data_IF_528847719645
#
_entry.id   IF_528847719645
#
_cell.length_a   1.000
_cell.length_b   1.000
_cell.length_c   1.000
_cell.angle_alpha   90.00
_cell.angle_beta   90.00
_cell.angle_gamma   90.00
#
_symmetry.space_group_name_H-M   'P 1'
#
loop_
_entity.id
_entity.type
_entity.pdbx_description
1 polymer ?
#
# COMPACT_ATOMS: atom_id res chain seq x y z
N UNK A 1 11.03 18.44 -3.61
CA UNK A 1 9.51 18.29 -3.89
C UNK A 1 9.27 18.96 -5.39
N UNK A 2 8.99 17.83 -6.19
CA UNK A 2 8.88 18.10 -7.69
C UNK A 2 7.71 18.09 -8.17
N UNK A 3 7.09 19.44 -8.71
CA UNK A 3 5.30 18.76 -8.76
C UNK A 3 5.13 18.42 -10.36
N UNK A 4 4.66 17.22 -10.42
CA UNK A 4 4.02 16.22 -11.38
C UNK A 4 3.42 17.71 -12.29
N UNK A 5 3.13 17.72 -13.58
CA UNK A 5 2.01 18.98 -14.58
C UNK A 5 0.92 17.98 -13.93
N UNK A 6 0.05 19.24 -13.09
CA UNK A 6 -1.42 19.00 -13.34
C UNK A 6 -1.96 19.35 -14.49
N UNK A 7 -1.94 17.70 -15.07
CA UNK A 7 -2.93 17.33 -16.24
C UNK A 7 -4.15 17.16 -15.60
N UNK A 8 -5.01 18.65 -15.44
CA UNK A 8 -6.43 18.81 -15.62
C UNK A 8 -7.43 17.76 -16.30
N UNK A 9 -6.96 16.46 -16.93
CA UNK A 9 -7.40 15.77 -17.98
C UNK A 9 -8.65 14.82 -17.33
N UNK A 10 -9.86 15.39 -17.38
CA UNK A 10 -10.83 14.53 -16.92
C UNK A 10 -10.81 13.13 -16.21
N UNK A 11 -10.50 12.85 -15.06
CA UNK A 11 -10.78 12.13 -14.24
C UNK A 11 -11.90 12.50 -13.51
N UNK A 12 -13.07 11.86 -13.39
CA UNK A 12 -14.06 11.84 -12.40
C UNK A 12 -15.06 12.43 -12.22
N UNK A 13 -15.56 13.29 -13.11
CA UNK A 13 -16.75 13.74 -13.45
C UNK A 13 -17.24 13.05 -14.67
N UNK A 14 -18.63 12.81 -14.94
CA UNK A 14 -19.82 12.73 -16.18
C UNK A 14 -19.16 13.23 -17.11
N UNK A 15 -18.23 12.63 -18.41
CA UNK A 15 -17.47 13.42 -19.48
C UNK A 15 -18.66 13.92 -19.91
N UNK A 16 -18.42 15.28 -19.44
CA UNK A 16 -18.91 17.00 -20.62
C UNK A 16 -18.10 16.77 -21.40
N UNK A 17 -19.07 16.84 -22.19
CA UNK A 17 -18.59 17.34 -23.53
C UNK A 17 -17.73 18.24 -23.79
N UNK A 18 -16.29 17.68 -24.01
CA UNK A 18 -15.19 19.02 -24.93
C UNK A 18 -15.97 19.76 -25.49
N UNK A 19 -15.97 20.83 -25.90
CA UNK A 19 -17.06 21.60 -26.80
C UNK A 19 -16.08 21.56 -28.65
N UNK A 20 -17.05 20.70 -29.26
CA UNK A 20 -16.65 21.33 -30.72
C UNK A 20 -16.46 22.39 -31.10
N UNK A 21 -16.75 23.38 -30.45
CA UNK A 21 -16.38 24.75 -31.17
C UNK A 21 -16.08 25.98 -29.43
N UNK A 22 -15.30 26.96 -29.86
CA UNK A 22 -15.08 27.77 -28.47
C UNK A 22 -14.19 28.76 -29.10
N UNK A 23 -13.76 29.58 -28.27
CA UNK A 23 -12.55 30.32 -27.84
C UNK A 23 -11.45 29.87 -27.64
N UNK A 24 -10.11 30.27 -28.34
CA UNK A 24 -8.77 29.60 -27.41
C UNK A 24 -8.30 30.78 -27.31
N UNK A 25 -7.21 30.78 -26.40
CA UNK A 25 -5.79 31.33 -26.02
C UNK A 25 -4.86 31.07 -26.44
N UNK A 26 -4.29 31.20 -26.54
CA UNK A 26 -2.49 30.58 -27.08
C UNK A 26 -0.83 31.12 -26.20
N UNK A 27 -0.13 30.08 -26.17
CA UNK A 27 1.00 31.10 -25.89
C UNK A 27 2.39 30.52 -26.09
N UNK A 28 3.37 30.98 -26.81
CA UNK A 28 4.31 30.10 -27.36
C UNK A 28 5.55 30.54 -26.22
N UNK A 29 6.44 29.37 -25.96
CA UNK A 29 7.37 29.62 -25.08
C UNK A 29 8.31 28.23 -25.88
N UNK A 30 9.58 29.04 -26.08
CA UNK A 30 10.57 27.87 -26.48
C UNK A 30 10.01 27.27 -28.00
N UNK A 31 10.25 26.01 -28.21
CA UNK A 31 10.02 24.95 -29.06
C UNK A 31 7.82 24.76 -28.83
N UNK A 32 7.51 25.51 -28.18
CA UNK A 32 6.00 24.77 -27.24
C UNK A 32 5.20 26.18 -27.71
N UNK A 33 4.00 25.72 -27.84
CA UNK A 33 2.81 26.32 -28.17
C UNK A 33 1.46 25.95 -26.70
N UNK A 34 0.98 26.64 -25.88
CA UNK A 34 0.24 25.75 -24.96
C UNK A 34 -1.40 26.61 -25.41
N UNK A 35 -2.23 26.43 -25.72
CA UNK A 35 -3.56 26.61 -26.10
C UNK A 35 -4.17 26.44 -24.56
N UNK A 36 -4.78 27.43 -24.19
CA UNK A 36 -6.26 27.16 -23.31
C UNK A 36 -7.41 27.32 -24.09
N UNK A 37 -8.10 26.67 -24.21
CA UNK A 37 -9.23 26.16 -24.62
C UNK A 37 -10.81 26.76 -23.52
N UNK A 38 -11.72 27.60 -24.20
CA UNK A 38 -12.48 28.38 -23.36
C UNK A 38 -13.69 27.78 -24.03
N UNK A 39 -15.32 27.56 -23.52
CA UNK A 39 -17.04 27.33 -23.61
C UNK A 39 -16.91 28.53 -23.91
N UNK A 40 -18.34 28.36 -25.27
CA UNK A 40 -19.35 29.57 -25.30
C UNK A 40 -20.20 30.11 -24.42
N UNK A 41 -20.23 29.25 -23.17
CA UNK A 41 -21.45 29.51 -22.10
C UNK A 41 -20.72 30.54 -21.12
N UNK A 42 -21.45 31.25 -20.25
CA UNK A 42 -21.39 31.96 -19.22
C UNK A 42 -21.74 31.33 -17.96
N UNK A 43 -19.95 30.75 -17.55
CA UNK A 43 -20.43 30.53 -15.90
C UNK A 43 -19.51 29.28 -15.47
N UNK A 44 -18.96 28.34 -16.64
CA UNK A 44 -18.54 27.25 -16.35
C UNK A 44 -16.89 27.49 -16.14
N UNK A 45 -16.48 27.82 -14.65
CA UNK A 45 -14.94 28.13 -14.26
C UNK A 45 -13.58 26.53 -15.04
N UNK A 46 -14.15 26.05 -16.38
CA UNK A 46 -12.85 25.08 -16.50
C UNK A 46 -12.35 25.67 -17.73
N UNK A 47 -10.67 26.15 -17.46
CA UNK A 47 -9.84 26.41 -18.43
C UNK A 47 -9.13 25.10 -18.38
N UNK A 48 -8.94 24.56 -19.44
CA UNK A 48 -8.67 23.28 -20.42
C UNK A 48 -7.00 23.68 -20.92
N UNK A 49 -6.31 23.58 -20.30
CA UNK A 49 -5.06 23.80 -21.22
C UNK A 49 -4.16 22.66 -21.96
N UNK A 50 -3.53 23.01 -22.92
CA UNK A 50 -3.33 21.46 -23.73
C UNK A 50 -1.98 22.15 -24.79
N UNK A 51 -0.60 21.77 -24.13
CA UNK A 51 0.89 21.89 -24.89
C UNK A 51 1.19 21.06 -25.97
N UNK A 52 1.11 21.35 -27.42
CA UNK A 52 2.12 21.08 -28.66
C UNK A 52 3.45 21.31 -28.61
N UNK A 53 3.82 20.96 -29.35
CA UNK A 53 5.24 21.24 -30.06
C UNK A 53 4.97 22.35 -30.93
N UNK A 54 5.73 23.13 -31.02
CA UNK A 54 5.28 24.66 -31.63
C UNK A 54 5.23 23.87 -33.66
N UNK A 55 6.52 23.16 -34.13
CA UNK A 55 6.68 22.26 -35.28
C UNK A 55 5.12 22.31 -35.78
N UNK A 56 4.26 21.18 -34.91
CA UNK A 56 3.25 21.00 -35.94
C UNK A 56 2.34 22.11 -36.45
N UNK A 57 2.58 23.40 -36.47
CA UNK A 57 2.23 24.74 -36.69
C UNK A 57 2.87 25.61 -37.70
N UNK A 58 3.13 24.84 -39.04
CA UNK A 58 4.03 25.99 -39.86
C UNK A 58 3.40 27.16 -40.38
N UNK A 59 2.47 27.13 -40.44
CA UNK A 59 1.88 28.78 -40.79
C UNK A 59 1.49 29.60 -39.66
N UNK A 60 1.46 30.23 -38.90
CA UNK A 60 0.63 30.61 -37.34
C UNK A 60 0.50 32.27 -37.72
N UNK A 61 -0.84 32.50 -37.96
CA UNK A 61 -0.99 33.93 -38.47
C UNK A 61 -0.27 35.03 -37.76
N UNK A 62 0.93 35.79 -37.73
CA UNK A 62 1.10 36.63 -37.41
C UNK A 62 1.13 38.03 -38.11
N UNK A 63 0.68 39.45 -37.36
CA UNK A 63 0.14 40.58 -37.79
C UNK A 63 -0.96 40.44 -38.24
N UNK A 64 -1.65 39.55 -38.49
CA UNK A 64 -2.83 39.39 -39.07
C UNK A 64 -3.67 38.24 -39.37
N UNK A 65 -4.89 38.86 -38.91
CA UNK A 65 -6.11 37.39 -38.48
C UNK A 65 -6.03 36.56 -39.78
N UNK A 66 -5.71 35.12 -39.60
CA UNK A 66 -5.98 33.72 -40.18
C UNK A 66 -6.22 32.33 -39.94
N UNK A 67 -6.46 31.71 -41.00
CA UNK A 67 -6.69 30.16 -40.61
C UNK A 67 -5.35 29.39 -40.06
N UNK A 68 -5.13 28.19 -39.34
CA UNK A 68 -4.60 27.32 -39.25
C UNK A 68 -5.40 26.16 -38.66
N UNK A 69 -4.73 25.16 -39.11
CA UNK A 69 -5.00 23.57 -38.47
C UNK A 69 -3.80 22.71 -37.72
N UNK A 70 -4.54 21.90 -37.06
CA UNK A 70 -4.36 20.54 -36.52
C UNK A 70 -4.81 19.47 -36.80
N UNK A 71 -4.16 18.66 -37.91
CA UNK A 71 -4.84 17.41 -38.30
C UNK A 71 -4.36 16.41 -37.51
N UNK A 72 -4.85 15.34 -36.78
CA UNK A 72 -4.66 13.97 -36.15
C UNK A 72 -5.43 12.73 -36.71
N UNK A 73 -5.29 11.54 -36.02
CA UNK A 73 -5.85 11.01 -36.56
C UNK A 73 -7.01 10.21 -36.08
N UNK A 74 -7.41 11.26 -35.03
CA UNK A 74 -8.91 11.45 -34.32
C UNK A 74 -10.08 12.71 -35.13
N UNK A 75 -8.94 13.46 -35.88
CA UNK A 75 -9.84 14.46 -36.25
C UNK A 75 -8.75 15.68 -36.63
N UNK A 76 -9.63 16.94 -37.65
CA UNK A 76 -8.97 18.23 -36.98
C UNK A 76 -9.56 19.35 -36.51
N UNK A 77 -8.48 20.00 -35.81
CA UNK A 77 -8.99 21.02 -35.33
C UNK A 77 -8.19 22.69 -36.10
N UNK A 78 -9.60 22.86 -36.49
CA UNK A 78 -9.21 24.18 -37.52
C UNK A 78 -9.75 25.48 -36.54
N UNK A 79 -8.33 26.27 -36.13
CA UNK A 79 -8.09 27.57 -35.78
C UNK A 79 -8.73 28.58 -36.43
N UNK A 80 -9.16 29.98 -35.99
CA UNK A 80 -9.45 31.41 -36.89
C UNK A 80 -8.67 31.90 -35.10
N UNK A 81 -7.90 32.87 -35.96
CA UNK A 81 -7.29 34.22 -35.13
C UNK A 81 -6.07 34.55 -35.85
N UNK A 82 -5.49 35.54 -34.96
CA UNK A 82 -4.24 35.82 -34.67
C UNK A 82 -3.00 35.69 -33.84
N UNK A 83 -1.77 35.55 -34.13
CA UNK A 83 -0.94 36.11 -33.32
C UNK A 83 -0.20 37.01 -32.44
N UNK A 84 0.11 38.24 -31.70
CA UNK A 84 1.01 38.99 -31.67
C UNK A 84 2.08 38.84 -30.29
N UNK A 85 2.73 38.95 -31.16
CA UNK A 85 4.16 37.99 -30.90
C UNK A 85 4.20 36.75 -30.30
N UNK A 86 4.27 36.65 -29.09
CA UNK A 86 4.01 35.13 -28.29
C UNK A 86 3.18 34.58 -28.11
N UNK A 87 2.23 35.90 -28.30
CA UNK A 87 0.42 35.00 -27.77
C UNK A 87 -0.46 35.47 -28.68
N UNK A 88 -1.54 35.06 -28.91
CA UNK A 88 -2.27 34.30 -29.81
C UNK A 88 -4.13 34.33 -28.82
N UNK A 89 -4.53 34.63 -29.80
CA UNK A 89 -6.12 34.20 -29.50
C UNK A 89 -7.19 34.51 -30.73
N UNK A 90 -8.30 33.64 -30.45
CA UNK A 90 -9.46 33.77 -31.43
C UNK A 90 -10.59 32.25 -31.17
N UNK A 91 -11.14 31.81 -32.40
CA UNK A 91 -11.84 30.56 -31.98
C UNK A 91 -11.79 29.65 -33.15
N UNK A 92 -11.82 28.34 -32.29
CA UNK A 92 -11.46 26.65 -32.90
C UNK A 92 -12.88 25.99 -32.94
N UNK A 93 -12.95 25.30 -34.31
CA UNK A 93 -13.63 24.26 -34.56
C UNK A 93 -13.04 22.81 -34.39
N UNK A 94 -13.92 22.01 -33.58
CA UNK A 94 -12.92 20.38 -34.05
C UNK A 94 -13.76 19.80 -34.80
N UNK A 95 -13.66 18.86 -36.01
CA UNK A 95 -14.48 18.36 -36.98
C UNK A 95 -13.24 16.30 -36.81
N UNK A 96 -14.44 15.76 -35.97
CA UNK A 96 -13.89 14.63 -35.82
C UNK A 96 -13.65 13.57 -36.84
N UNK A 97 -13.04 12.59 -36.67
CA UNK A 97 -12.56 11.76 -37.88
C UNK A 97 -13.06 10.26 -37.50
N UNK A 98 -14.32 10.88 -38.05
CA UNK A 98 -15.23 8.96 -38.27
C UNK A 98 -14.40 8.11 -38.11
N UNK A 99 -13.94 7.63 -39.57
CA UNK A 99 -13.12 6.60 -40.08
C UNK A 99 -11.92 6.04 -38.45
N UNK A 100 -11.71 7.00 -38.21
CA UNK A 100 -10.99 6.16 -36.35
C UNK A 100 -11.35 5.71 -35.91
N UNK A 101 -12.89 6.01 -35.59
CA UNK A 101 -13.90 4.81 -34.72
C UNK A 101 -13.77 3.22 -35.19
N UNK A 102 -13.66 3.08 -36.79
CA UNK A 102 -13.34 2.22 -37.73
C UNK A 102 -12.16 1.31 -37.71
N UNK A 103 -11.13 2.17 -37.83
CA UNK A 103 -9.62 2.17 -37.47
C UNK A 103 -9.20 1.61 -35.75
N UNK A 104 -9.95 1.85 -34.69
CA UNK A 104 -9.63 1.68 -33.53
C UNK A 104 -10.30 0.39 -33.01
N UNK A 105 -11.79 0.15 -33.50
CA UNK A 105 -12.47 -0.90 -33.69
C UNK A 105 -11.78 -2.27 -34.14
N UNK A 106 -10.90 -2.15 -35.77
CA UNK A 106 -10.28 -3.20 -36.35
C UNK A 106 -8.99 -3.52 -35.16
N UNK A 107 -8.65 -2.87 -34.48
CA UNK A 107 -7.07 -2.54 -33.84
C UNK A 107 -7.83 -3.99 -32.78
N UNK A 108 -9.06 -3.84 -32.31
CA UNK A 108 -9.45 -4.55 -30.74
C UNK A 108 -9.47 -3.54 -29.66
N UNK A 109 -9.90 -2.29 -29.81
CA UNK A 109 -10.66 -1.03 -29.18
C UNK A 109 -12.32 -1.53 -29.32
N UNK A 110 -12.47 -1.79 -27.96
CA UNK A 110 -14.23 -1.52 -27.83
C UNK A 110 -14.97 -0.24 -27.12
N UNK A 111 -15.82 0.30 -28.35
CA UNK A 111 -16.76 1.12 -27.59
C UNK A 111 -16.68 2.44 -27.77
N UNK A 112 -15.59 2.78 -28.54
CA UNK A 112 -15.40 3.88 -29.00
C UNK A 112 -16.63 5.00 -30.09
N UNK A 113 -16.68 5.87 -29.40
CA UNK A 113 -18.05 6.59 -29.88
C UNK A 113 -17.46 8.43 -30.60
N UNK A 114 -17.87 9.42 -31.45
CA UNK A 114 -17.82 10.28 -31.91
C UNK A 114 -16.79 11.22 -30.69
N UNK A 115 -17.63 11.35 -29.82
CA UNK A 115 -17.56 12.06 -28.49
C UNK A 115 -16.38 11.77 -28.19
N UNK A 116 -15.92 10.61 -27.80
CA UNK A 116 -14.64 10.37 -27.78
C UNK A 116 -13.05 10.98 -28.19
N UNK A 117 -13.20 11.40 -29.71
CA UNK A 117 -12.37 11.60 -30.68
C UNK A 117 -12.00 13.12 -30.36
N UNK A 118 -12.61 13.91 -29.69
CA UNK A 118 -11.86 15.16 -29.40
C UNK A 118 -10.93 15.07 -28.10
N UNK A 119 -11.27 14.47 -27.11
CA UNK A 119 -10.40 13.77 -26.11
C UNK A 119 -8.86 13.01 -26.19
N UNK A 120 -9.54 12.04 -27.66
CA UNK A 120 -8.40 11.81 -28.35
C UNK A 120 -7.32 12.47 -29.15
N UNK A 121 -7.87 12.96 -29.96
CA UNK A 121 -7.42 14.29 -30.61
C UNK A 121 -6.26 14.75 -29.70
N UNK A 122 -6.69 15.35 -28.06
CA UNK A 122 -5.91 16.17 -26.87
C UNK A 122 -4.63 15.47 -26.11
N UNK A 123 -4.89 13.94 -26.40
CA UNK A 123 -4.08 13.28 -25.80
C UNK A 123 -3.34 12.57 -26.72
N UNK A 124 -3.43 12.79 -28.13
CA UNK A 124 -2.29 12.48 -28.98
C UNK A 124 -2.98 10.68 -29.33
N UNK A 125 -4.12 10.27 -29.33
CA UNK A 125 -4.22 8.43 -29.49
C UNK A 125 -4.69 8.12 -31.24
N UNK A 126 -2.99 7.44 -31.55
CA UNK A 126 -2.92 7.11 -33.06
C UNK A 126 -3.74 5.77 -33.04
N UNK A 127 -3.22 5.46 -34.77
CA UNK A 127 -3.72 4.09 -34.86
C UNK A 127 -2.46 3.43 -34.55
N UNK A 128 -1.31 4.00 -34.77
CA UNK A 128 0.21 3.20 -34.52
C UNK A 128 0.30 3.68 -33.19
N UNK A 129 -0.49 4.39 -31.93
CA UNK A 129 -0.45 4.28 -30.95
C UNK A 129 -0.65 2.73 -30.64
N UNK A 130 -1.65 2.76 -31.12
CA UNK A 130 -2.87 1.26 -30.81
C UNK A 130 -2.18 0.06 -31.20
N UNK A 131 -1.96 0.02 -32.30
CA UNK A 131 -1.26 -0.82 -33.25
C UNK A 131 0.55 -1.29 -32.17
N UNK A 132 0.98 -0.47 -31.61
CA UNK A 132 2.17 -0.67 -30.74
C UNK A 132 1.94 -1.26 -29.66
N UNK A 133 0.49 -0.86 -28.76
CA UNK A 133 -0.41 -1.73 -27.73
C UNK A 133 -0.74 -3.47 -28.39
N UNK A 134 -1.25 -3.61 -29.41
CA UNK A 134 -1.49 -4.98 -29.40
C UNK A 134 0.14 -5.49 -29.73
N UNK A 135 0.92 -5.03 -30.04
CA UNK A 135 2.59 -5.80 -30.68
C UNK A 135 2.88 -6.20 -29.32
N UNK A 136 2.59 -5.54 -27.74
CA UNK A 136 2.94 -5.80 -26.67
C UNK A 136 1.76 -6.82 -26.25
N UNK A 137 0.89 -7.64 -26.84
CA UNK A 137 -0.05 -8.56 -26.71
C UNK A 137 -1.06 -7.85 -26.35
N UNK A 138 -1.75 -7.06 -25.94
CA UNK A 138 -3.11 -5.79 -25.78
C UNK A 138 -4.04 -6.07 -26.86
N UNK A 139 -4.37 -7.10 -26.72
CA UNK A 139 -5.44 -7.04 -27.97
C UNK A 139 -7.17 -7.07 -27.92
N UNK A 140 -7.82 -7.16 -26.33
CA UNK A 140 -9.16 -6.28 -25.97
C UNK A 140 -9.00 -5.15 -25.28
N UNK A 141 -8.95 -3.94 -25.74
CA UNK A 141 -8.59 -2.82 -25.35
C UNK A 141 -10.31 -1.78 -24.83
N UNK A 142 -10.49 -1.50 -23.88
CA UNK A 142 -11.67 -0.56 -23.42
C UNK A 142 -11.32 1.07 -23.74
N UNK A 143 -12.13 1.37 -24.58
CA UNK A 143 -12.20 3.28 -24.59
C UNK A 143 -11.52 3.34 -23.48
N UNK A 144 -12.11 3.30 -22.30
CA UNK A 144 -11.47 4.36 -21.10
C UNK A 144 -10.01 3.85 -20.50
N UNK A 145 -9.65 2.70 -21.01
CA UNK A 145 -8.23 2.87 -20.86
C UNK A 145 -7.43 3.59 -21.67
N UNK A 146 -8.06 4.31 -23.04
CA UNK A 146 -6.73 4.78 -23.70
C UNK A 146 -6.42 6.07 -23.08
N UNK A 147 -7.53 6.88 -22.87
CA UNK A 147 -7.19 8.23 -22.40
C UNK A 147 -6.08 8.11 -21.23
N UNK A 148 -5.90 7.50 -20.34
CA UNK A 148 -4.83 7.32 -19.09
C UNK A 148 -3.36 6.64 -19.82
N UNK A 149 -3.45 5.77 -20.23
CA UNK A 149 -2.52 5.70 -21.17
C UNK A 149 -1.59 6.47 -21.76
N UNK A 150 -2.69 7.20 -23.11
CA UNK A 150 -1.86 7.88 -23.95
C UNK A 150 -1.72 9.26 -23.02
N UNK A 151 -2.20 9.94 -22.52
CA UNK A 151 -1.87 11.10 -21.07
C UNK A 151 -0.51 10.75 -20.36
N UNK A 152 -0.57 9.45 -19.96
CA UNK A 152 0.56 9.82 -19.01
C UNK A 152 1.99 8.88 -19.96
N UNK A 153 1.79 9.36 -21.32
CA UNK A 153 3.33 8.66 -21.98
C UNK A 153 3.14 7.15 -21.88
N UNK A 154 2.44 6.13 -21.68
CA UNK A 154 2.74 5.19 -21.86
C UNK A 154 3.63 4.64 -23.47
N UNK A 155 4.37 3.98 -23.31
CA UNK A 155 4.79 4.14 -24.72
C UNK A 155 5.83 2.81 -24.65
N UNK A 156 6.34 2.32 -26.15
CA UNK A 156 7.08 1.17 -25.97
C UNK A 156 8.15 0.73 -25.09
N UNK A 157 9.34 2.09 -25.06
CA UNK A 157 10.34 1.29 -24.20
C UNK A 157 10.20 1.38 -22.58
N UNK A 158 8.96 2.09 -22.16
CA UNK A 158 8.17 1.82 -20.82
C UNK A 158 7.50 0.59 -20.84
N UNK A 159 6.53 -0.14 -21.52
CA UNK A 159 6.31 -1.59 -21.45
C UNK A 159 7.66 -2.35 -21.86
N UNK A 160 8.62 -2.36 -22.48
CA UNK A 160 9.34 -3.65 -22.33
C UNK A 160 10.07 -3.65 -21.34
N UNK A 161 10.62 -2.24 -20.81
CA UNK A 161 10.99 -1.65 -19.25
C UNK A 161 10.86 -2.76 -18.30
N UNK A 162 8.92 -2.69 -18.28
CA UNK A 162 8.24 -3.53 -17.40
C UNK A 162 8.46 -5.24 -17.44
N UNK A 163 8.23 -5.27 -18.80
CA UNK A 163 7.89 -6.72 -19.22
C UNK A 163 9.38 -7.41 -18.68
N UNK A 164 10.72 -6.86 -19.25
CA UNK A 164 11.99 -7.66 -19.03
C UNK A 164 11.98 -7.51 -17.40
N UNK A 165 11.89 -6.83 -16.36
CA UNK A 165 11.66 -7.03 -15.28
C UNK A 165 11.44 -8.42 -14.32
N UNK A 166 10.83 -8.87 -15.53
CA UNK A 166 10.24 -10.60 -15.07
C UNK A 166 8.54 -10.44 -14.22
N UNK A 167 7.92 -9.50 -13.86
CA UNK A 167 6.94 -9.54 -13.59
C UNK A 167 5.81 -10.27 -14.52
N UNK A 168 5.96 -11.14 -15.36
CA UNK A 168 4.96 -11.74 -15.95
C UNK A 168 3.83 -10.17 -16.82
N UNK A 169 3.06 -10.96 -16.81
CA UNK A 169 1.96 -10.33 -17.99
C UNK A 169 1.31 -9.34 -17.04
N UNK A 170 1.34 -8.27 -17.06
CA UNK A 170 0.82 -6.95 -16.83
C UNK A 170 0.05 -6.30 -17.49
N UNK A 171 -1.20 -6.42 -16.72
CA UNK A 171 -2.24 -5.60 -18.05
C UNK A 171 -2.46 -4.03 -18.22
N UNK A 172 -3.19 -3.97 -18.99
CA UNK A 172 -2.98 -1.85 -19.24
C UNK A 172 -3.48 -1.40 -17.95
N UNK A 173 -4.69 -1.94 -17.18
CA UNK A 173 -5.03 -0.88 -15.65
C UNK A 173 -3.58 -0.93 -14.74
N UNK A 174 -2.95 -2.08 -14.85
CA UNK A 174 -1.64 -1.89 -13.88
C UNK A 174 -0.28 -0.93 -14.63
N UNK A 175 -0.43 -0.61 -15.78
CA UNK A 175 0.65 -0.08 -16.26
C UNK A 175 0.43 1.45 -16.19
N UNK A 176 -0.84 2.01 -16.18
CA UNK A 176 -0.85 3.25 -15.37
C UNK A 176 -0.64 3.81 -13.99
N UNK A 177 -1.01 3.24 -12.94
CA UNK A 177 -0.36 3.37 -11.52
C UNK A 177 1.20 3.08 -11.46
N UNK A 178 1.82 2.12 -12.06
CA UNK A 178 3.05 2.15 -12.40
C UNK A 178 3.51 3.17 -12.96
N UNK A 179 3.31 3.73 -14.31
CA UNK A 179 3.79 5.21 -14.59
C UNK A 179 3.67 6.13 -13.60
N UNK A 180 2.50 6.39 -13.49
CA UNK A 180 2.01 7.68 -12.48
C UNK A 180 2.48 7.46 -11.67
N UNK A 181 3.12 6.67 -10.94
CA UNK A 181 4.13 6.49 -9.40
C UNK A 181 5.50 6.58 -10.30
N UNK A 182 6.05 6.36 -11.45
CA UNK A 182 7.21 6.78 -11.88
C UNK A 182 8.13 4.99 -11.34
N UNK A 183 7.09 4.02 -11.19
CA UNK A 183 7.91 2.64 -11.14
C UNK A 183 8.16 2.29 -12.43
N UNK A 184 9.46 2.00 -13.07
CA UNK A 184 9.85 1.37 -14.05
C UNK A 184 10.80 0.20 -13.75
N UNK A 185 11.16 -0.69 -14.93
CA UNK A 185 11.98 -2.03 -14.59
C UNK A 185 13.33 -2.19 -13.39
N UNK A 186 13.77 -0.53 -13.36
CA UNK A 186 14.76 -0.80 -12.56
C UNK A 186 14.38 -0.98 -11.03
N UNK A 187 13.23 -0.02 -10.69
CA UNK A 187 12.26 -0.17 -9.20
C UNK A 187 12.25 -1.32 -9.33
N UNK A 188 11.41 -1.90 -9.81
CA UNK A 188 10.90 -3.29 -9.97
C UNK A 188 12.12 -4.49 -9.36
N UNK A 189 13.46 -4.47 -10.48
CA UNK A 189 14.39 -5.21 -10.40
C UNK A 189 15.31 -5.15 -8.46
N UNK A 190 15.42 -3.85 -8.26
CA UNK A 190 15.94 -3.44 -6.72
C UNK A 190 14.83 -3.81 -5.96
N UNK A 191 13.69 -4.18 -6.10
CA UNK A 191 12.73 -4.47 -5.29
C UNK A 191 12.31 -6.35 -5.15
N UNK A 192 12.77 -6.85 -6.28
CA UNK A 192 13.24 -8.07 -6.61
C UNK A 192 14.31 -8.97 -5.71
N UNK A 193 15.53 -7.89 -6.25
CA UNK A 193 16.92 -8.57 -5.44
C UNK A 193 16.64 -8.76 -4.14
N UNK A 194 16.44 -6.97 -3.34
CA UNK A 194 16.02 -7.29 -1.83
C UNK A 194 15.13 -7.95 -1.52
N UNK A 195 14.56 -8.80 -2.05
CA UNK A 195 13.32 -9.48 -1.97
C UNK A 195 14.10 -11.17 -1.97
N UNK A 196 14.93 -11.23 -2.96
CA UNK A 196 15.34 -12.48 -3.54
C UNK A 196 14.74 -13.06 -4.34
N UNK A 197 13.53 -12.31 -4.94
CA UNK A 197 12.32 -13.19 -5.89
C UNK A 197 11.31 -12.39 -6.24
N UNK A 198 10.36 -12.75 -7.33
CA UNK A 198 9.27 -11.40 -8.06
C UNK A 198 8.52 -11.42 -6.84
N UNK A 199 8.50 -10.02 -6.82
CA UNK A 199 7.14 -9.41 -6.57
C UNK A 199 6.03 -9.22 -7.32
N UNK A 200 4.58 -9.57 -6.88
CA UNK A 200 3.31 -9.19 -7.87
C UNK A 200 3.28 -7.79 -7.70
N UNK A 201 2.84 -7.60 -9.18
CA UNK A 201 2.86 -6.04 -9.78
C UNK A 201 1.77 -5.32 -8.56
N UNK A 202 0.99 -5.58 -7.74
CA UNK A 202 0.12 -4.62 -7.02
C UNK A 202 1.16 -4.48 -5.72
N UNK A 203 2.14 -5.69 -5.26
CA UNK A 203 2.65 -4.96 -3.66
C UNK A 203 3.65 -4.11 -4.50
N UNK A 204 4.36 -4.29 -5.80
CA UNK A 204 5.00 -3.17 -6.24
C UNK A 204 4.76 -1.99 -6.24
N UNK A 205 3.29 -1.78 -6.65
CA UNK A 205 2.72 -0.76 -7.08
C UNK A 205 2.59 0.10 -5.26
N UNK A 206 1.99 -0.91 -4.29
CA UNK A 206 2.18 -0.48 -2.86
C UNK A 206 2.86 -0.13 -2.34
N UNK A 207 4.18 -0.37 -2.37
CA UNK A 207 5.47 -0.57 -2.03
C UNK A 207 5.67 1.37 -2.58
N UNK A 208 5.90 1.26 -4.06
CA UNK A 208 6.04 2.39 -4.18
C UNK A 208 5.44 3.60 -3.72
N UNK A 209 3.98 3.81 -3.48
CA UNK A 209 3.13 4.55 -3.14
C UNK A 209 3.53 4.73 -1.36
N UNK A 210 4.27 3.72 -0.92
CA UNK A 210 4.66 4.51 0.31
C UNK A 210 6.21 4.96 0.59
N UNK A 211 6.78 4.94 -0.42
CA UNK A 211 8.14 5.22 -0.70
C UNK A 211 8.99 3.99 -0.28
N UNK A 212 8.95 2.73 -0.78
CA UNK A 212 9.62 1.66 0.07
C UNK A 212 10.82 1.25 -1.24
N UNK A 213 11.90 1.22 -0.32
CA UNK A 213 12.79 0.80 -1.50
C UNK A 213 13.22 -0.51 -1.64
N UNK A 214 13.85 -0.70 -2.14
CA UNK A 214 15.22 -2.22 -1.78
C UNK A 214 16.07 -2.16 -0.47
N UNK A 215 16.44 -0.94 -0.27
CA UNK A 215 17.26 -0.90 0.80
C UNK A 215 16.50 -0.68 2.15
N UNK A 216 15.00 -0.60 2.29
CA UNK A 216 14.26 -0.16 3.14
C UNK A 216 13.61 -1.65 3.57
N UNK A 217 13.84 -2.51 2.02
CA UNK A 217 13.57 -3.84 2.34
C UNK A 217 14.61 -4.87 3.00
N UNK A 218 15.52 -4.70 2.66
CA UNK A 218 17.08 -5.51 3.24
C UNK A 218 17.09 -4.78 4.43
N UNK A 219 17.16 -3.53 5.32
CA UNK A 219 17.44 -3.08 5.99
C UNK A 219 16.32 -3.63 7.54
N UNK A 220 15.22 -3.39 6.79
CA UNK A 220 14.23 -4.87 7.84
C UNK A 220 14.60 -5.70 8.09
N UNK A 221 15.21 -7.02 7.22
CA UNK A 221 15.63 -8.08 7.16
C UNK A 221 16.77 -8.20 8.22
N UNK A 222 18.10 -7.74 7.70
CA UNK A 222 19.00 -7.12 9.30
C UNK A 222 18.47 -7.12 10.22
N UNK A 223 17.52 -6.00 10.46
CA UNK A 223 16.77 -6.15 11.56
C UNK A 223 15.88 -7.61 12.25
N UNK A 224 15.20 -8.01 11.53
CA UNK A 224 14.27 -9.04 12.10
C UNK A 224 15.58 -10.23 12.55
N UNK A 225 16.15 -10.38 11.15
CA UNK A 225 16.88 -11.80 11.38
C UNK A 225 18.71 -11.75 12.85
N UNK A 226 18.59 -10.24 13.40
CA UNK A 226 19.64 -10.30 14.05
C UNK A 226 18.69 -10.56 15.61
N UNK A 227 17.18 -10.04 15.60
CA UNK A 227 16.60 -10.74 16.49
C UNK A 227 16.60 -11.91 16.69
N UNK A 228 16.33 -12.96 15.56
CA UNK A 228 15.90 -14.16 15.61
C UNK A 228 16.98 -15.42 15.77
N UNK A 229 18.08 -14.38 15.26
CA UNK A 229 19.81 -15.24 15.41
C UNK A 229 20.50 -15.12 16.86
N UNK A 230 20.01 -14.45 17.59
CA UNK A 230 20.42 -14.41 18.92
C UNK A 230 19.58 -14.78 19.97
N UNK A 231 18.58 -15.61 19.59
CA UNK A 231 17.82 -16.25 20.07
C UNK A 231 17.93 -17.48 19.27
N UNK A 232 18.16 -18.26 18.38
CA UNK A 232 18.36 -19.00 17.72
C UNK A 232 19.74 -19.93 18.56
N UNK A 233 20.70 -19.17 18.21
CA UNK A 233 22.03 -19.62 19.18
C UNK A 233 22.03 -19.67 20.50
N UNK A 234 20.85 -19.65 21.29
CA UNK A 234 21.00 -19.18 23.03
C UNK A 234 19.99 -21.04 23.24
N UNK A 235 19.03 -21.21 22.02
CA UNK A 235 17.83 -22.65 21.90
C UNK A 235 19.22 -23.73 21.76
N UNK A 236 19.60 -23.39 20.69
CA UNK A 236 20.57 -24.40 20.26
C UNK A 236 21.77 -25.10 21.89
N UNK A 237 22.25 -23.82 22.04
CA UNK A 237 23.01 -24.29 22.97
C UNK A 237 22.27 -25.28 24.29
N UNK A 238 21.04 -24.88 24.30
CA UNK A 238 20.59 -25.10 25.47
C UNK A 238 19.69 -26.21 25.25
N UNK A 239 19.51 -26.86 24.16
CA UNK A 239 18.87 -28.64 23.76
C UNK A 239 20.20 -29.58 23.86
N UNK A 240 21.39 -29.18 23.56
CA UNK A 240 22.39 -29.81 23.61
C UNK A 240 22.88 -30.48 24.65
N UNK A 241 22.67 -30.15 25.81
CA UNK A 241 23.25 -30.37 27.09
C UNK A 241 21.94 -31.16 28.31
N UNK A 242 20.69 -31.20 27.38
CA UNK A 242 20.04 -32.30 27.93
C UNK A 242 19.20 -33.51 27.64
N UNK A 243 19.76 -33.55 25.70
CA UNK A 243 19.23 -34.66 25.45
C UNK A 243 20.09 -36.05 25.77
N UNK A 244 21.14 -36.26 25.86
CA UNK A 244 22.34 -37.23 26.26
C UNK A 244 21.82 -38.13 27.61
N UNK A 245 20.64 -38.01 28.22
CA UNK A 245 20.31 -38.76 29.05
C UNK A 245 18.64 -39.05 29.08
N UNK A 246 18.16 -39.75 28.15
CA UNK A 246 17.21 -40.78 27.80
C UNK A 246 16.89 -41.03 26.77
N UNK A 247 17.20 -42.13 25.98
CA UNK A 247 16.59 -43.24 26.26
C UNK A 247 17.44 -44.44 25.81
N UNK A 248 18.27 -45.35 26.61
CA UNK A 248 18.54 -46.71 25.59
C UNK A 248 17.01 -47.62 26.03
N UNK A 249 17.24 -48.79 25.11
CA UNK A 249 16.61 -49.94 24.79
C UNK A 249 15.32 -50.19 24.18
N UNK A 250 15.44 -50.79 23.67
CA UNK A 250 14.37 -52.13 22.78
C UNK A 250 13.72 -52.36 21.44
N UNK A 251 14.41 -52.86 20.64
CA UNK A 251 14.26 -54.04 19.68
C UNK A 251 13.03 -53.99 18.60
N UNK A 252 13.24 -55.01 17.65
CA UNK A 252 12.85 -55.63 16.77
C UNK A 252 11.45 -56.55 17.04
N UNK A 253 10.74 -56.52 16.11
CA UNK A 253 9.92 -57.46 15.88
C UNK A 253 8.80 -57.35 14.18
N UNK A 254 8.56 -58.46 13.82
CA UNK A 254 7.99 -58.34 12.40
C UNK A 254 7.03 -59.36 13.02
N UNK A 255 5.75 -58.99 11.83
CA UNK A 255 4.95 -59.97 10.62
C UNK A 255 3.49 -60.08 11.27
N UNK A 256 2.52 -60.56 9.74
CA UNK A 256 1.81 -59.55 9.18
C UNK A 256 0.58 -60.12 8.94
N UNK A 257 0.21 -59.75 7.55
CA UNK A 257 -1.13 -59.74 6.92
C UNK A 257 -2.42 -58.73 6.60
N UNK A 258 -3.55 -58.87 5.63
CA UNK A 258 -2.92 -58.73 4.66
C UNK A 258 -4.11 -58.18 3.75
N UNK A 259 -3.78 -57.01 2.44
CA UNK A 259 -4.41 -56.43 1.49
C UNK A 259 -5.95 -56.21 1.21
N UNK A 260 -6.82 -54.93 1.53
CA UNK A 260 -7.20 -54.84 -0.39
C UNK A 260 -6.94 -53.44 -0.86
N UNK A 261 -6.28 -53.17 -1.81
CA UNK A 261 -6.86 -52.55 -3.08
C UNK A 261 -6.35 -51.56 -3.55
N UNK A 262 -6.20 -51.51 -5.33
CA UNK A 262 -5.26 -50.96 -5.82
C UNK A 262 -5.93 -49.21 -6.00
N UNK A 263 -5.18 -48.47 -5.38
CA UNK A 263 -4.62 -46.90 -5.64
C UNK A 263 -5.25 -45.61 -5.12
N UNK A 264 -4.83 -44.84 -4.30
CA UNK A 264 -4.85 -43.33 -4.13
C UNK A 264 -4.78 -42.60 -5.03
N UNK A 265 -5.50 -41.49 -5.51
CA UNK A 265 -5.32 -40.13 -6.24
C UNK A 265 -3.93 -39.89 -5.83
N UNK A 266 -3.14 -39.19 -6.53
CA UNK A 266 -1.59 -38.75 -6.40
C UNK A 266 -1.72 -37.64 -4.80
N UNK A 267 -1.47 -37.87 -4.25
CA UNK A 267 -1.11 -37.35 -2.88
C UNK A 267 -0.09 -35.75 -3.39
N UNK A 268 -0.28 -34.45 -3.03
CA UNK A 268 0.95 -34.18 -3.56
C UNK A 268 2.19 -34.15 -2.40
N UNK A 269 3.30 -33.82 -3.29
CA UNK A 269 4.33 -33.95 -2.53
C UNK A 269 4.72 -33.36 -1.25
N UNK A 270 5.43 -33.72 0.06
CA UNK A 270 4.99 -33.00 0.49
C UNK A 270 6.64 -31.30 0.67
N UNK A 271 7.43 -32.01 -0.40
CA UNK A 271 7.80 -30.03 -1.38
C UNK A 271 6.99 -29.21 -1.62
N UNK A 272 5.53 -29.61 -2.43
CA UNK A 272 4.97 -28.45 -2.80
C UNK A 272 4.23 -27.88 -1.74
N UNK A 273 3.61 -28.66 -0.56
CA UNK A 273 3.31 -27.69 0.11
C UNK A 273 4.47 -26.58 1.03
N UNK A 274 5.47 -26.80 1.47
CA UNK A 274 6.44 -26.62 1.73
C UNK A 274 6.88 -24.75 0.89
N UNK A 275 6.96 -25.32 -0.56
CA UNK A 275 6.91 -24.02 -1.39
C UNK A 275 6.13 -23.45 -1.22
N UNK A 276 5.01 -23.59 -0.80
CA UNK A 276 3.64 -22.61 -0.80
C UNK A 276 3.76 -21.66 0.55
N UNK A 277 4.00 -22.51 1.81
CA UNK A 277 3.80 -21.62 2.79
C UNK A 277 4.69 -20.78 3.23
N UNK A 278 6.20 -21.05 2.62
CA UNK A 278 6.96 -20.28 2.11
C UNK A 278 6.93 -19.09 1.31
N UNK A 279 5.88 -19.03 0.14
CA UNK A 279 5.94 -18.34 0.08
C UNK A 279 4.63 -17.02 0.21
N UNK A 280 3.84 -17.97 1.41
CA UNK A 280 2.82 -17.33 1.85
C UNK A 280 3.43 -16.07 3.22
N UNK A 281 4.19 -17.02 4.11
CA UNK A 281 5.06 -16.31 5.10
C UNK A 281 5.64 -15.02 4.72
N UNK A 282 7.11 -14.90 3.64
CA UNK A 282 7.31 -13.99 3.27
C UNK A 282 6.23 -13.57 2.07
N UNK A 283 5.01 -13.53 2.11
CA UNK A 283 4.28 -12.57 1.37
C UNK A 283 3.83 -11.22 2.65
N UNK A 284 3.72 -12.45 3.92
CA UNK A 284 3.34 -11.64 4.99
C UNK A 284 4.65 -10.70 5.46
N UNK A 285 5.85 -10.70 5.25
CA UNK A 285 6.98 -10.38 5.45
C UNK A 285 6.96 -9.15 4.21
N UNK A 286 6.83 -8.52 3.51
CA UNK A 286 6.38 -7.36 2.76
C UNK A 286 5.54 -6.46 3.65
N UNK A 287 4.03 -7.77 3.69
CA UNK A 287 2.67 -6.90 4.08
C UNK A 287 2.99 -6.54 5.64
N UNK A 288 4.21 -7.01 6.61
CA UNK A 288 4.91 -6.49 7.67
C UNK A 288 5.66 -5.27 7.71
N UNK A 289 6.61 -5.26 6.62
CA UNK A 289 7.10 -3.73 6.13
C UNK A 289 6.22 -2.33 6.03
N UNK A 290 4.72 -2.90 4.87
CA UNK A 290 4.19 -1.89 4.80
C UNK A 290 3.18 -1.34 6.20
N UNK A 291 3.04 -2.60 6.72
CA UNK A 291 2.04 -2.35 8.10
C UNK A 291 2.82 -0.98 8.89
N UNK A 292 4.10 -1.55 9.27
CA UNK A 292 5.25 -0.79 9.82
C UNK A 292 5.56 0.50 9.62
N UNK A 293 5.42 0.88 8.33
CA UNK A 293 5.97 2.38 7.56
C UNK A 293 4.58 2.85 7.94
N UNK A 294 3.19 2.15 7.79
CA UNK A 294 1.90 3.17 7.71
C UNK A 294 1.92 3.43 9.75
N UNK A 295 2.24 2.66 10.72
CA UNK A 295 1.86 3.18 11.63
C UNK A 295 3.26 3.93 12.07
N UNK A 296 4.41 4.41 11.28
CA UNK A 296 5.54 5.13 11.77
C UNK A 296 6.54 4.51 12.57
N UNK A 297 6.75 3.25 12.64
CA UNK A 297 7.57 2.12 13.73
C UNK A 297 9.07 2.67 12.95
N UNK A 298 9.84 3.04 13.36
CA UNK A 298 10.96 3.67 13.43
C UNK A 298 11.85 2.89 14.32
N UNK A 299 13.41 2.98 13.71
CA UNK A 299 14.22 2.47 14.19
C UNK A 299 14.72 2.32 15.37
N UNK A 300 14.18 4.37 15.50
CA UNK A 300 14.35 4.59 17.20
C UNK A 300 13.49 4.35 18.10
N UNK A 301 12.09 3.79 17.72
CA UNK A 301 10.98 3.27 18.58
C UNK A 301 11.24 1.97 18.91
N UNK A 302 11.71 0.78 18.21
CA UNK A 302 12.11 -0.16 18.40
C UNK A 302 13.45 -0.82 19.18
N UNK A 303 14.30 0.17 19.35
CA UNK A 303 15.49 0.32 19.66
C UNK A 303 15.16 1.04 21.39
N UNK A 304 14.25 1.61 21.23
CA UNK A 304 14.17 1.73 22.58
C UNK A 304 13.60 0.72 24.05
N UNK A 305 13.02 0.08 23.18
CA UNK A 305 12.39 -1.67 24.21
C UNK A 305 13.54 -2.58 24.02
N UNK A 306 14.63 -2.51 23.40
CA UNK A 306 15.91 -3.12 23.47
C UNK A 306 17.21 -2.68 24.17
N UNK A 307 17.06 -1.26 24.12
CA UNK A 307 17.71 -0.87 25.26
C UNK A 307 17.50 -1.32 27.06
N UNK A 308 15.86 -1.09 27.11
CA UNK A 308 15.01 -1.90 27.94
C UNK A 308 15.49 -3.09 28.71
N UNK A 309 16.22 -4.14 27.84
CA UNK A 309 16.45 -5.33 27.43
C UNK A 309 15.30 -6.18 27.06
N UNK A 310 14.16 -5.43 26.35
CA UNK A 310 12.71 -6.28 26.32
C UNK A 310 13.21 -6.53 24.81
N UNK A 311 12.46 -8.10 24.87
CA UNK A 311 12.43 -8.79 23.27
C UNK A 311 11.29 -8.52 22.70
N UNK A 312 11.03 -7.69 21.63
CA UNK A 312 10.48 -7.57 20.61
C UNK A 312 9.85 -8.60 19.75
N UNK A 313 8.72 -8.82 19.01
CA UNK A 313 8.53 -9.33 17.95
C UNK A 313 8.67 -8.12 16.67
N UNK A 314 8.39 -8.25 15.60
CA UNK A 314 7.66 -7.36 13.96
C UNK A 314 6.04 -6.85 14.52
N UNK A 315 5.35 -7.94 15.07
CA UNK A 315 4.38 -7.89 15.33
C UNK A 315 4.29 -7.41 16.76
N UNK A 316 4.28 -7.59 18.05
CA UNK A 316 4.77 -7.02 18.99
C UNK A 316 4.97 -5.14 18.51
N UNK A 317 5.72 -4.67 17.74
CA UNK A 317 5.81 -3.21 17.43
C UNK A 317 4.06 -2.86 16.78
N UNK A 318 4.03 -3.75 15.92
CA UNK A 318 2.38 -3.34 15.28
C UNK A 318 1.65 -3.37 16.96
N UNK A 319 1.25 -3.34 17.26
CA UNK A 319 0.67 -3.97 18.51
C UNK A 319 1.37 -2.55 19.47
N UNK A 320 1.83 -2.75 20.26
CA UNK A 320 2.82 -1.43 20.99
C UNK A 320 2.71 0.08 20.25
N UNK A 321 2.99 0.36 19.11
CA UNK A 321 2.55 1.45 18.03
C UNK A 321 1.22 1.67 17.94
N UNK A 322 0.57 0.87 17.71
CA UNK A 322 -1.55 1.01 17.82
C UNK A 322 -1.87 1.31 19.23
N UNK A 323 -1.59 0.75 20.07
CA UNK A 323 -1.93 1.41 20.91
C UNK A 323 -1.05 2.52 22.04
N UNK A 324 -0.30 2.92 21.22
CA UNK A 324 0.52 4.02 22.09
C UNK A 324 1.58 3.66 23.13
N UNK A 325 1.84 2.49 23.25
CA UNK A 325 2.86 1.96 24.25
C UNK A 325 4.43 2.49 24.00
N UNK A 326 5.04 3.36 24.64
CA UNK A 326 6.05 3.55 24.35
C UNK A 326 7.29 2.93 25.09
N UNK A 327 8.74 2.99 25.49
CA UNK A 327 9.59 2.47 26.16
C UNK A 327 9.23 3.34 27.77
N UNK A 328 8.19 4.72 27.91
CA UNK A 328 8.16 5.56 28.99
C UNK A 328 7.31 4.47 29.72
N UNK A 329 5.89 4.77 28.62
CA UNK A 329 5.14 3.81 29.80
C UNK A 329 5.93 2.39 30.02
N UNK A 330 6.81 1.53 29.66
CA UNK A 330 7.09 0.50 30.63
C UNK A 330 7.46 1.07 31.48
N UNK A 331 8.94 1.81 31.60
CA UNK A 331 9.20 2.30 32.45
C UNK A 331 8.68 2.76 33.87
N UNK A 332 7.60 3.49 33.59
CA UNK A 332 6.63 3.89 34.66
C UNK A 332 5.97 2.87 35.42
N UNK A 333 5.43 1.41 34.26
CA UNK A 333 5.56 0.25 35.35
C UNK A 333 6.51 -0.36 35.91
N UNK A 334 7.57 -0.54 35.53
CA UNK A 334 8.99 -1.00 36.63
C UNK A 334 9.00 -0.06 37.43
N UNK A 335 9.12 1.20 37.59
CA UNK A 335 9.20 2.01 38.56
C UNK A 335 7.82 1.67 39.39
N UNK A 336 7.10 1.11 39.79
CA UNK A 336 5.81 0.47 40.48
C UNK A 336 5.99 -0.91 41.05
N UNK A 337 6.66 -1.28 40.46
CA UNK A 337 7.33 -2.68 40.86
C UNK A 337 7.44 -4.01 39.87
N UNK A 338 7.11 -3.47 38.86
CA UNK A 338 6.50 -4.64 37.50
C UNK A 338 8.13 -4.68 36.85
N UNK A 339 9.35 -5.09 37.36
CA UNK A 339 10.43 -4.91 36.86
C UNK A 339 10.95 -6.15 35.37
N UNK A 340 9.54 -7.00 35.69
CA UNK A 340 9.93 -8.60 34.47
C UNK A 340 9.04 -8.40 33.48
N UNK A 341 8.08 -6.89 32.94
CA UNK A 341 7.12 -7.17 32.26
C UNK A 341 7.50 -7.48 31.03
N UNK A 342 6.92 -7.83 30.68
CA UNK A 342 6.61 -8.60 28.77
C UNK A 342 5.59 -7.34 27.98
N UNK A 343 5.52 -7.68 26.95
CA UNK A 343 5.44 -6.81 25.58
C UNK A 343 3.98 -7.23 25.71
N UNK A 344 3.52 -8.49 26.10
CA UNK A 344 2.19 -8.86 26.05
C UNK A 344 1.53 -8.38 27.29
N UNK A 345 1.58 -8.39 28.08
CA UNK A 345 1.37 -7.90 29.49
C UNK A 345 1.48 -6.07 29.35
N UNK A 346 2.47 -5.51 28.89
CA UNK A 346 2.35 -4.10 28.57
C UNK A 346 0.70 -3.40 27.42
N UNK A 347 0.97 -4.46 26.58
CA UNK A 347 -0.48 -4.55 25.84
C UNK A 347 -1.71 -4.87 26.29
N UNK A 348 -1.98 -6.03 27.48
CA UNK A 348 -2.69 -6.04 27.98
C UNK A 348 -3.58 -4.45 29.06
N UNK A 349 -2.31 -4.52 29.64
CA UNK A 349 -2.31 -3.29 30.60
C UNK A 349 -2.80 -2.31 30.07
N UNK A 350 -2.26 -1.55 28.97
CA UNK A 350 -2.64 -0.48 28.16
C UNK A 350 -4.35 -0.86 27.58
N UNK A 351 -4.40 -1.78 26.96
CA UNK A 351 -5.61 -2.38 26.30
C UNK A 351 -7.25 -2.29 27.22
N UNK A 352 -6.48 -2.06 28.59
CA UNK A 352 -7.69 -1.82 29.94
C UNK A 352 -7.71 -0.45 29.97
N UNK A 353 -6.52 0.15 29.59
CA UNK A 353 -6.75 1.51 30.10
C UNK A 353 -6.07 1.28 32.05
N UNK A 354 -5.19 0.36 32.09
CA UNK A 354 -4.33 0.37 33.51
C UNK A 354 -3.32 1.08 33.01
N UNK A 355 -2.65 2.11 34.04
CA UNK A 355 -1.29 2.84 34.21
C UNK A 355 -0.53 2.75 35.07
N UNK A 356 0.34 3.33 35.63
CA UNK A 356 1.22 3.40 36.54
C UNK A 356 0.17 3.81 37.69
N UNK A 357 0.27 5.05 37.25
CA UNK A 357 -0.94 5.81 38.48
C UNK A 357 -2.09 4.54 39.15
N UNK A 358 -2.77 4.25 38.46
CA UNK A 358 -3.82 3.20 38.61
C UNK A 358 -3.54 1.90 39.93
N UNK A 359 -2.27 1.50 39.38
CA UNK A 359 -1.27 0.68 40.30
C UNK A 359 -0.77 1.26 41.40
N UNK A 360 -0.68 2.40 41.63
CA UNK A 360 -0.17 3.06 42.75
C UNK A 360 -1.47 3.02 43.55
N UNK A 361 -2.58 3.36 43.13
CA UNK A 361 -3.90 3.53 43.70
C UNK A 361 -4.33 2.12 44.42
N UNK A 362 -3.75 0.77 43.91
CA UNK A 362 -4.53 -0.11 44.35
C UNK A 362 -2.92 -0.56 45.70
N UNK A 363 -1.65 -0.01 45.57
CA UNK A 363 -0.83 0.10 46.69
C UNK A 363 -0.75 0.86 47.74
N UNK A 364 -1.56 2.06 47.79
CA UNK A 364 -1.61 3.02 48.34
C UNK A 364 -2.92 2.27 49.41
N UNK A 365 -4.08 1.40 49.05
CA UNK A 365 -5.15 0.78 49.27
C UNK A 365 -4.44 -0.60 50.37
N UNK A 366 -3.44 -0.80 50.30
CA UNK A 366 -2.76 -1.68 51.18
C UNK A 366 -2.24 -2.79 50.23
N UNK A 367 -2.45 -2.74 49.00
CA UNK A 367 -1.77 -4.01 47.97
C UNK A 367 -0.75 -4.05 47.23
N UNK A 368 0.92 -4.20 48.35
CA UNK A 368 1.93 -3.81 47.75
C UNK A 368 2.55 -5.27 46.63
N UNK A 369 2.29 -6.65 47.09
CA UNK A 369 2.82 -7.49 46.28
C UNK A 369 1.68 -7.83 45.60
N UNK A 370 1.29 -7.27 44.10
CA UNK A 370 0.65 -7.57 43.00
C UNK A 370 1.55 -8.11 41.88
N UNK A 371 0.84 -9.06 41.32
CA UNK A 371 1.29 -9.57 40.33
C UNK A 371 0.66 -8.66 38.85
N UNK A 372 0.81 -8.69 37.51
CA UNK A 372 0.17 -8.25 36.53
C UNK A 372 -0.95 -8.84 36.52
N UNK A 373 -1.53 -10.00 36.65
CA UNK A 373 -2.67 -10.92 36.50
C UNK A 373 -4.06 -9.92 37.26
N UNK A 374 -3.24 -10.16 38.36
CA UNK A 374 -3.99 -9.88 39.45
C UNK A 374 -5.01 -8.22 39.13
N UNK A 375 -4.05 -7.30 38.50
CA UNK A 375 -4.21 -6.11 38.47
C UNK A 375 -5.51 -5.82 37.32
N UNK A 376 -4.91 -6.68 36.01
CA UNK A 376 -5.80 -7.15 35.30
C UNK A 376 -7.55 -7.60 35.33
N UNK A 377 -6.81 -8.73 36.33
CA UNK A 377 -8.15 -9.27 36.92
C UNK A 377 -9.23 -8.52 37.63
N UNK A 378 -8.47 -7.57 38.85
CA UNK A 378 -9.25 -6.43 39.68
C UNK A 378 -9.77 -6.00 38.57
N UNK A 379 -9.49 -4.55 37.34
CA UNK A 379 -9.82 -3.98 36.52
C UNK A 379 -11.01 -4.70 36.00
N UNK A 380 -10.84 -5.81 34.78
CA UNK A 380 -11.83 -6.41 34.23
C UNK A 380 -13.40 -6.53 34.96
N UNK A 381 -12.79 -7.37 36.37
CA UNK A 381 -14.03 -7.30 36.91
C UNK A 381 -14.62 -6.12 37.67
N UNK A 382 -14.05 -5.13 37.14
CA UNK A 382 -14.35 -3.81 37.90
C UNK A 382 -13.76 -3.14 39.19
N UNK A 383 -13.14 -4.64 40.24
CA UNK A 383 -12.48 -4.14 41.19
C UNK A 383 -12.02 -3.14 41.29
N UNK A 384 -12.55 -1.72 41.34
CA UNK A 384 -12.11 -0.45 41.73
C UNK A 384 -11.06 -0.09 42.97
N UNK A 385 -10.66 0.94 42.97
CA UNK A 385 -9.73 1.47 44.84
C UNK A 385 -11.64 1.72 45.40
N UNK A 386 -12.60 2.26 44.96
CA UNK A 386 -13.99 2.68 45.47
C UNK A 386 -14.34 1.42 45.89
N UNK A 387 -14.59 0.60 44.89
CA UNK A 387 -15.26 -0.37 45.45
C UNK A 387 -14.96 -1.64 46.44
N UNK A 388 -13.22 -1.50 46.87
CA UNK A 388 -12.73 -1.90 47.65
C UNK A 388 -13.01 -1.43 49.27
N UNK A 389 -13.24 -0.06 48.89
CA UNK A 389 -13.89 1.03 50.04
C UNK A 389 -15.19 0.35 50.63
N UNK A 390 -16.00 0.45 49.24
CA UNK A 390 -17.42 -0.21 49.44
C UNK A 390 -17.28 -1.15 50.61
N UNK A 391 -17.09 -2.12 50.25
CA UNK A 391 -17.21 -3.53 50.28
C UNK A 391 -16.36 -3.15 52.16
N UNK A 392 -15.23 -2.72 52.34
CA UNK A 392 -14.35 -2.33 53.28
C UNK A 392 -15.52 -1.74 54.84
N UNK A 393 -16.30 -0.80 53.91
CA UNK A 393 -17.59 -0.14 54.97
C UNK A 393 -18.52 -1.21 55.42
N UNK A 394 -18.87 -1.96 54.85
CA UNK A 394 -19.66 -3.34 54.99
C UNK A 394 -19.30 -4.53 55.73
N UNK A 395 -17.93 -3.68 56.42
CA UNK A 395 -17.03 -4.76 57.44
C UNK A 395 -16.42 -6.33 56.52
N UNK A 396 -16.42 -5.95 55.25
CA UNK A 396 -15.59 -7.57 54.52
C UNK A 396 -14.47 -6.47 53.93
N UNK A 397 -13.19 -7.26 54.75
CA UNK A 397 -11.86 -6.96 54.82
C UNK A 397 -10.88 -7.91 54.70
N UNK A 398 -10.58 -8.26 53.41
CA UNK A 398 -9.23 -9.14 52.07
C UNK A 398 -7.88 -8.33 52.64
N UNK A 399 -7.52 -9.47 52.66
CA UNK A 399 -5.72 -9.35 52.41
C UNK A 399 -5.10 -9.50 51.22
N UNK A 400 -6.11 -9.91 50.43
CA UNK A 400 -5.59 -10.50 48.78
C UNK A 400 -6.40 -9.23 48.02
N UNK A 401 -5.99 -9.01 47.01
CA UNK A 401 -7.13 -8.35 45.93
C UNK A 401 -7.60 -8.97 44.89
N UNK A 402 -7.04 -10.73 44.89
CA UNK A 402 -7.78 -11.82 44.65
C UNK A 402 -9.11 -11.85 45.57
N UNK A 403 -9.44 -11.59 46.27
CA UNK A 403 -10.32 -12.11 47.35
C UNK A 403 -11.40 -10.95 46.72
N UNK A 404 -10.99 -9.82 46.20
CA UNK A 404 -11.85 -8.81 46.44
C UNK A 404 -12.94 -9.33 44.81
N UNK A 405 -12.01 -9.33 43.88
CA UNK A 405 -12.66 -10.37 42.80
C UNK A 405 -13.08 -11.37 42.99
N UNK A 406 -13.41 -12.09 43.87
CA UNK A 406 -13.81 -13.60 43.83
C UNK A 406 -14.80 -12.98 44.40
N UNK A 407 -15.11 -11.82 45.60
CA UNK A 407 -16.55 -11.51 45.91
C UNK A 407 -17.23 -10.99 45.38
N UNK A 408 -16.49 -9.96 44.04
CA UNK A 408 -17.69 -9.24 43.20
C UNK A 408 -18.12 -10.04 42.35
N UNK A 409 -17.58 -11.08 41.83
CA UNK A 409 -17.94 -12.00 40.70
C UNK A 409 -18.83 -12.97 41.43
N UNK A 410 -18.72 -13.36 42.61
CA UNK A 410 -19.90 -14.02 43.61
C UNK A 410 -21.22 -13.21 44.06
N UNK A 411 -21.12 -11.85 43.84
CA UNK A 411 -21.90 -11.00 44.35
C UNK A 411 -22.88 -10.80 42.86
N UNK A 412 -22.00 -10.73 41.85
CA UNK A 412 -22.82 -10.44 40.39
C UNK A 412 -23.90 -12.05 40.23
N UNK A 413 -23.08 -13.10 40.34
CA UNK A 413 -24.32 -14.09 40.25
C UNK A 413 -25.44 -14.44 41.39
N UNK A 414 -25.36 -13.97 42.01
CA UNK A 414 -26.79 -13.82 43.83
C UNK A 414 -27.81 -13.18 43.21
N UNK A 415 -27.49 -11.98 42.17
CA UNK A 415 -28.43 -10.66 42.27
C UNK A 415 -28.77 -10.75 40.40
#
# INVERSE_FOLDING_TARGET
>A
MSAAPKSGIFADSGIDEAPSKGYWFATIKNDKITFRFEKDEDGANGSNSNTFPLSLFKNLPKNAAGNFELSRDAGTMTFNGKFDGNMGMGTYNFTPATSFINTASSLGVTGVEERDLMVYFLVDVTGDYIKMLRSFGYSNIKKSQLIPLAALKIDAPFIRSIHDSGLGRVGLEQLIPLKALGVDGAYINEINEATGKKVPVGQIISLKAQNISGIDITDSREFGTRVDNQISSKISNSINTTVSKTVSGIDDDENPMPDPTPDPTPRPTRKHNALKQEIEDEIGELGLLLAKKALNITKDFAKGFKDMKIEVTDEDLLALKSLNITPDFINDIRKVGFKNITTEEAIALKSLGINAADIQKYQSAGFYNLSIDEVIAAKTNGVTVDYIQSVRKKGKKFNALEDYVSYRVLTMLTN
#
